data_IF_899931758367
#
_entry.id   IF_899931758367
#
_cell.length_a   1.000
_cell.length_b   1.000
_cell.length_c   1.000
_cell.angle_alpha   90.00
_cell.angle_beta   90.00
_cell.angle_gamma   90.00
#
_symmetry.space_group_name_H-M   'P 1'
#
loop_
_entity.id
_entity.type
_entity.pdbx_description
1 polymer ?
#
# COMPACT_ATOMS: atom_id res chain seq x y z
N UNK A 1 -50.14 60.22 -89.93
CA UNK A 1 -48.66 59.88 -89.36
C UNK A 1 -48.60 60.85 -87.90
N UNK A 2 -48.28 59.89 -86.97
CA UNK A 2 -48.67 59.74 -85.74
C UNK A 2 -47.27 59.02 -85.31
N UNK A 3 -46.27 59.48 -84.72
CA UNK A 3 -44.65 58.28 -84.19
C UNK A 3 -44.85 58.49 -82.98
N UNK A 4 -45.23 57.40 -82.30
CA UNK A 4 -45.56 57.28 -81.10
C UNK A 4 -44.00 56.45 -80.42
N UNK A 5 -43.00 56.76 -79.85
CA UNK A 5 -41.63 56.54 -79.61
C UNK A 5 -42.09 55.59 -77.99
N UNK A 6 -42.29 54.23 -77.76
CA UNK A 6 -42.40 53.60 -76.71
C UNK A 6 -40.65 53.83 -75.55
N UNK A 7 -40.79 54.46 -74.85
CA UNK A 7 -39.35 54.10 -73.92
C UNK A 7 -39.63 53.02 -73.13
N UNK A 8 -38.56 52.01 -73.08
CA UNK A 8 -38.42 51.00 -72.24
C UNK A 8 -38.02 51.66 -70.88
N UNK A 9 -38.27 52.05 -69.68
CA UNK A 9 -36.96 51.78 -68.85
C UNK A 9 -36.96 50.26 -68.05
N UNK A 10 -35.69 50.50 -67.94
CA UNK A 10 -34.80 49.43 -67.63
C UNK A 10 -34.54 49.44 -65.74
N UNK A 11 -35.06 48.85 -65.30
CA UNK A 11 -35.02 49.21 -63.44
C UNK A 11 -33.73 47.87 -62.87
N UNK A 12 -32.65 48.84 -62.35
CA UNK A 12 -31.23 47.86 -62.03
C UNK A 12 -31.76 47.40 -60.46
N UNK A 13 -32.36 46.26 -60.62
CA UNK A 13 -32.47 45.27 -59.02
C UNK A 13 -32.22 43.74 -59.22
N UNK A 14 -31.50 43.41 -60.09
CA UNK A 14 -31.58 42.31 -60.70
C UNK A 14 -30.07 41.70 -60.28
N UNK A 15 -28.93 42.57 -60.10
CA UNK A 15 -27.94 42.76 -59.82
C UNK A 15 -27.52 41.66 -58.41
N UNK A 16 -28.32 42.16 -57.13
CA UNK A 16 -27.90 42.08 -55.37
C UNK A 16 -28.31 40.75 -55.30
N UNK A 17 -28.97 40.23 -55.97
CA UNK A 17 -29.21 38.54 -55.68
C UNK A 17 -28.49 37.33 -55.56
N UNK A 18 -27.68 37.50 -56.68
CA UNK A 18 -26.52 35.92 -57.22
C UNK A 18 -25.27 36.39 -56.09
N UNK A 19 -24.98 37.00 -55.27
CA UNK A 19 -23.94 37.25 -54.43
C UNK A 19 -24.36 36.38 -53.15
N UNK A 20 -25.28 36.29 -52.85
CA UNK A 20 -26.02 35.66 -51.37
C UNK A 20 -25.84 34.04 -51.70
N UNK A 21 -26.18 33.22 -52.77
CA UNK A 21 -26.24 32.14 -52.86
C UNK A 21 -24.80 31.29 -53.12
N UNK A 22 -23.62 31.77 -53.15
CA UNK A 22 -22.43 31.23 -53.31
C UNK A 22 -21.57 31.41 -51.42
N UNK A 23 -22.29 32.45 -50.64
CA UNK A 23 -21.96 32.03 -49.14
C UNK A 23 -22.34 31.07 -48.66
N UNK A 24 -23.24 30.63 -48.85
CA UNK A 24 -23.79 29.60 -48.09
C UNK A 24 -22.92 27.70 -48.37
N UNK A 25 -22.20 27.55 -48.79
CA UNK A 25 -21.63 26.82 -49.50
C UNK A 25 -20.15 26.04 -48.48
N UNK A 26 -20.13 27.26 -48.09
CA UNK A 26 -18.67 26.97 -47.18
C UNK A 26 -18.70 27.00 -45.45
N UNK A 27 -19.39 25.69 -45.44
CA UNK A 27 -19.94 25.97 -43.90
C UNK A 27 -20.37 24.31 -43.60
N UNK A 28 -19.18 23.26 -44.41
CA UNK A 28 -19.34 21.97 -44.19
C UNK A 28 -18.05 21.23 -44.74
N UNK A 29 -17.24 20.92 -43.94
CA UNK A 29 -15.94 20.07 -44.25
C UNK A 29 -14.49 20.10 -43.43
N UNK A 30 -14.82 20.60 -41.86
CA UNK A 30 -13.72 21.09 -40.77
C UNK A 30 -14.65 19.64 -39.84
N UNK A 31 -14.45 18.49 -40.00
CA UNK A 31 -14.56 17.70 -38.86
C UNK A 31 -12.89 17.76 -39.28
N UNK A 32 -12.23 18.10 -38.10
CA UNK A 32 -10.87 17.67 -36.87
C UNK A 32 -11.63 16.10 -36.90
N UNK A 33 -11.49 15.33 -37.45
CA UNK A 33 -10.67 14.12 -36.84
C UNK A 33 -9.51 14.14 -35.78
N UNK A 34 -9.98 14.41 -34.62
CA UNK A 34 -9.02 14.10 -33.59
C UNK A 34 -8.73 12.82 -33.86
N UNK A 35 -7.41 12.75 -34.39
CA UNK A 35 -6.61 10.87 -34.43
C UNK A 35 -6.72 10.72 -33.10
N UNK A 36 -7.23 9.40 -32.47
CA UNK A 36 -7.18 8.97 -31.61
C UNK A 36 -6.07 8.71 -31.15
N UNK A 37 -4.83 9.43 -29.74
CA UNK A 37 -3.87 9.20 -30.24
C UNK A 37 -4.12 7.63 -29.51
N UNK A 38 -3.38 6.79 -30.51
CA UNK A 38 -3.14 5.28 -30.14
C UNK A 38 -2.39 4.70 -28.97
N UNK A 39 -2.91 5.38 -27.55
CA UNK A 39 -2.20 4.95 -26.32
C UNK A 39 -1.79 3.16 -26.14
N UNK A 40 -0.39 3.11 -26.28
CA UNK A 40 0.15 1.36 -26.29
C UNK A 40 -0.59 0.82 -25.24
N UNK A 41 -0.98 -0.52 -25.26
CA UNK A 41 -1.66 -1.34 -24.10
C UNK A 41 -0.25 -1.79 -23.77
N UNK A 42 -0.27 -1.89 -22.58
CA UNK A 42 1.25 -2.24 -20.99
C UNK A 42 0.88 -3.32 -20.46
N UNK A 43 -0.49 -3.65 -20.12
CA UNK A 43 -0.53 -5.12 -19.34
C UNK A 43 -2.13 -4.88 -19.87
N UNK A 44 -2.57 -6.32 -19.12
CA UNK A 44 -3.95 -6.92 -19.32
C UNK A 44 -4.28 -7.70 -18.25
N UNK A 45 -6.01 -7.11 -18.02
CA UNK A 45 -6.69 -8.14 -17.16
C UNK A 45 -6.74 -9.43 -17.04
N UNK A 46 -5.41 -9.96 -16.38
CA UNK A 46 -5.46 -11.34 -15.64
C UNK A 46 -6.88 -12.39 -15.68
N UNK A 47 -7.47 -11.48 -14.23
CA UNK A 47 -8.18 -11.61 -13.00
C UNK A 47 -9.40 -10.98 -12.86
N UNK A 48 -10.67 -10.27 -13.01
CA UNK A 48 -11.44 -9.73 -12.66
C UNK A 48 -12.67 -10.46 -11.75
N UNK A 49 -12.89 -9.73 -10.54
CA UNK A 49 -13.78 -10.00 -9.66
C UNK A 49 -14.48 -8.15 -9.52
N UNK A 50 -16.04 -8.70 -9.51
CA UNK A 50 -17.19 -7.39 -8.60
C UNK A 50 -16.57 -6.17 -9.95
N UNK A 51 -16.89 -4.80 -9.12
CA UNK A 51 -16.30 -3.79 -10.37
C UNK A 51 -15.03 -3.06 -10.28
N UNK A 52 -14.78 -3.56 -11.52
CA UNK A 52 -13.46 -3.15 -11.90
C UNK A 52 -13.71 -2.00 -13.19
N UNK A 53 -12.58 -1.34 -13.40
CA UNK A 53 -12.66 0.01 -14.31
C UNK A 53 -11.16 0.26 -14.56
N UNK A 54 -10.74 0.38 -16.14
CA UNK A 54 -10.16 1.45 -16.25
C UNK A 54 -10.41 2.58 -16.96
N UNK A 55 -9.84 4.39 -16.77
CA UNK A 55 -10.31 5.21 -16.78
C UNK A 55 -9.02 5.54 -17.44
N UNK A 56 -9.67 5.49 -19.36
CA UNK A 56 -8.49 6.14 -20.07
C UNK A 56 -8.41 7.70 -20.17
N UNK A 57 -7.09 8.41 -19.82
CA UNK A 57 -6.79 9.57 -19.43
C UNK A 57 -6.92 10.06 -21.26
N UNK A 58 -6.50 9.77 -22.24
CA UNK A 58 -7.12 10.79 -23.24
C UNK A 58 -8.27 10.67 -23.44
N UNK A 59 -9.29 10.22 -23.25
CA UNK A 59 -10.68 9.93 -23.73
C UNK A 59 -11.02 10.02 -22.72
N UNK A 60 -11.02 10.57 -21.34
CA UNK A 60 -11.59 10.54 -20.22
C UNK A 60 -13.00 9.57 -20.05
N UNK A 61 -13.12 8.30 -20.91
CA UNK A 61 -13.48 7.05 -20.93
C UNK A 61 -13.51 6.23 -19.73
N UNK A 62 -14.59 6.07 -18.92
CA UNK A 62 -14.46 4.81 -18.23
C UNK A 62 -14.84 3.74 -18.65
N UNK A 63 -13.83 2.59 -19.09
CA UNK A 63 -14.26 1.23 -19.54
C UNK A 63 -14.25 0.15 -18.00
N UNK A 64 -15.65 -0.52 -17.92
CA UNK A 64 -15.49 -1.48 -17.32
C UNK A 64 -14.57 -2.70 -17.89
N UNK A 65 -13.59 -3.32 -16.98
CA UNK A 65 -13.05 -4.22 -17.49
C UNK A 65 -13.47 -5.33 -17.48
N UNK A 66 -12.81 -6.27 -18.03
CA UNK A 66 -13.11 -7.84 -17.94
C UNK A 66 -11.80 -8.78 -18.18
N UNK A 67 -11.82 -9.79 -17.73
CA UNK A 67 -10.27 -10.35 -18.27
C UNK A 67 -9.83 -10.62 -20.03
N UNK A 68 -8.75 -9.99 -20.41
CA UNK A 68 -8.35 -9.77 -21.68
C UNK A 68 -8.51 -8.58 -21.99
N UNK A 69 -9.14 -7.17 -21.11
CA UNK A 69 -9.50 -6.06 -21.17
C UNK A 69 -7.84 -5.75 -21.20
N UNK A 70 -6.82 -4.68 -22.81
CA UNK A 70 -6.32 -4.28 -22.38
C UNK A 70 -5.74 -3.11 -21.50
N UNK A 71 -5.26 -2.69 -20.86
CA UNK A 71 -4.78 -1.57 -19.59
C UNK A 71 -3.74 -0.86 -20.56
N UNK A 72 -3.96 0.57 -20.93
CA UNK A 72 -3.20 1.32 -21.95
C UNK A 72 -2.32 2.69 -20.96
N UNK A 73 -1.50 2.97 -21.01
CA UNK A 73 -0.52 3.96 -20.71
C UNK A 73 -1.10 5.05 -20.15
N UNK A 74 -1.03 5.96 -19.14
CA UNK A 74 -1.72 7.12 -18.45
C UNK A 74 -3.05 6.40 -17.96
N UNK A 75 -3.55 5.20 -17.84
CA UNK A 75 -4.57 4.75 -17.61
C UNK A 75 -4.13 4.56 -16.08
N UNK A 76 -6.06 4.80 -15.57
CA UNK A 76 -6.15 4.82 -13.85
C UNK A 76 -7.12 3.58 -13.73
N UNK A 77 -6.67 2.24 -13.10
CA UNK A 77 -7.17 1.37 -12.75
C UNK A 77 -7.99 1.29 -11.29
N UNK A 78 -8.95 1.37 -11.35
CA UNK A 78 -10.39 1.41 -10.17
C UNK A 78 -11.02 0.13 -9.70
N UNK A 79 -10.85 -0.03 -8.35
CA UNK A 79 -11.95 -1.32 -8.03
C UNK A 79 -12.34 -0.43 -6.87
N UNK A 80 -13.06 -1.10 -7.23
CA UNK A 80 -14.25 -0.71 -5.88
C UNK A 80 -14.49 -1.87 -4.40
N UNK A 81 -15.37 -1.47 -3.49
CA UNK A 81 -15.51 -2.52 -2.22
C UNK A 81 -16.15 -3.86 -3.02
N UNK A 82 -15.77 -4.75 -2.12
CA UNK A 82 -15.42 -6.49 -2.33
C UNK A 82 -15.44 -6.77 -3.96
N UNK A 83 -14.11 -5.87 -4.68
CA UNK A 83 -13.92 -6.30 -5.71
C UNK A 83 -12.13 -6.49 -5.89
N UNK A 84 -11.42 -7.21 -6.77
CA UNK A 84 -10.38 -7.74 -6.85
C UNK A 84 -10.03 -7.86 -8.12
N UNK A 85 -8.55 -7.69 -8.28
CA UNK A 85 -8.13 -7.71 -10.31
C UNK A 85 -6.70 -8.24 -10.09
N UNK A 86 -6.29 -8.62 -11.35
CA UNK A 86 -5.00 -8.79 -11.43
C UNK A 86 -4.67 -8.36 -12.98
N UNK A 87 -3.23 -7.52 -13.08
CA UNK A 87 -2.98 -7.48 -13.92
C UNK A 87 -1.84 -7.79 -14.22
N UNK A 88 -1.54 -8.46 -15.64
CA UNK A 88 -0.12 -8.46 -16.12
C UNK A 88 0.66 -7.73 -17.18
N UNK A 89 1.32 -7.16 -17.15
CA UNK A 89 2.29 -6.19 -17.27
C UNK A 89 2.58 -6.85 -18.53
N UNK A 90 3.53 -6.18 -19.30
CA UNK A 90 4.25 -6.61 -21.11
C UNK A 90 5.43 -7.19 -20.51
N UNK A 91 6.47 -6.64 -19.42
CA UNK A 91 7.49 -7.20 -18.71
C UNK A 91 7.30 -8.39 -17.92
N UNK A 92 6.31 -8.94 -17.91
CA UNK A 92 6.07 -10.04 -17.19
C UNK A 92 5.66 -10.20 -15.38
N UNK A 93 5.55 -8.57 -15.31
CA UNK A 93 5.02 -8.29 -13.82
C UNK A 93 4.50 -8.71 -13.53
N UNK A 94 3.49 -8.56 -12.07
CA UNK A 94 2.30 -9.06 -11.86
C UNK A 94 1.53 -8.00 -10.71
N UNK A 95 0.35 -7.61 -10.68
CA UNK A 95 -0.32 -6.67 -9.21
C UNK A 95 -1.46 -7.49 -9.37
N UNK A 96 -1.57 -7.61 -8.20
CA UNK A 96 -2.70 -8.27 -7.73
C UNK A 96 -3.37 -6.95 -6.60
N UNK A 97 -4.35 -6.16 -7.37
CA UNK A 97 -5.08 -5.22 -6.70
C UNK A 97 -5.93 -5.72 -5.79
N UNK A 98 -6.56 -5.51 -4.46
CA UNK A 98 -7.21 -5.33 -3.47
C UNK A 98 -8.55 -4.86 -4.03
N UNK A 99 -9.54 -4.51 -3.02
CA UNK A 99 -10.56 -3.74 -2.66
C UNK A 99 -10.29 -1.76 -2.73
N UNK A 100 -11.00 -1.17 -2.82
CA UNK A 100 -11.01 0.12 -3.12
C UNK A 100 -9.71 0.48 -3.17
N UNK A 101 -8.90 0.45 -4.25
CA UNK A 101 -7.88 0.34 -4.47
C UNK A 101 -7.71 1.21 -6.22
N UNK A 102 -6.64 2.58 -5.70
CA UNK A 102 -7.11 3.32 -7.16
C UNK A 102 -5.63 3.64 -7.82
N UNK A 103 -5.15 2.94 -8.87
CA UNK A 103 -3.68 3.38 -9.45
C UNK A 103 -3.58 4.11 -10.40
N UNK A 104 -2.72 4.79 -10.63
CA UNK A 104 -2.35 5.44 -12.43
C UNK A 104 -1.48 4.81 -13.03
N UNK A 105 -1.37 4.44 -14.09
CA UNK A 105 0.28 3.90 -14.99
C UNK A 105 0.91 5.11 -15.58
N UNK A 106 1.65 6.08 -14.69
CA UNK A 106 2.28 7.66 -15.04
C UNK A 106 3.00 6.69 -16.32
N UNK A 107 4.26 6.21 -16.36
CA UNK A 107 5.18 6.02 -17.46
C UNK A 107 5.26 4.30 -17.57
N UNK A 108 5.82 3.56 -18.64
CA UNK A 108 5.63 2.40 -18.61
C UNK A 108 6.39 2.32 -20.26
N UNK A 109 7.92 1.44 -19.75
CA UNK A 109 8.49 1.59 -21.18
C UNK A 109 9.30 0.19 -20.96
N UNK A 110 9.39 -0.69 -22.17
CA UNK A 110 9.79 -2.52 -21.85
C UNK A 110 10.59 -2.67 -23.03
N UNK A 111 11.62 -2.38 -23.22
CA UNK A 111 12.63 -3.21 -24.78
C UNK A 111 13.19 -4.73 -24.05
N UNK A 112 12.15 -5.70 -24.73
CA UNK A 112 12.56 -7.25 -24.82
C UNK A 112 14.27 -7.77 -24.80
N UNK A 113 14.68 -6.80 -25.84
CA UNK A 113 15.88 -6.80 -26.61
C UNK A 113 16.92 -6.91 -25.55
N UNK A 114 17.03 -5.38 -25.44
CA UNK A 114 18.01 -4.80 -24.33
C UNK A 114 17.60 -5.09 -22.86
N UNK A 115 16.91 -6.14 -22.72
CA UNK A 115 16.40 -5.85 -20.86
C UNK A 115 16.37 -4.82 -20.69
N UNK A 116 15.75 -3.77 -20.82
CA UNK A 116 15.18 -2.38 -20.52
C UNK A 116 14.59 -1.98 -20.03
N UNK A 117 13.89 -1.31 -18.30
CA UNK A 117 12.46 -1.59 -18.51
C UNK A 117 12.70 0.40 -17.40
N UNK A 118 11.00 0.99 -17.72
CA UNK A 118 10.96 1.95 -17.01
C UNK A 118 9.69 1.90 -16.94
N UNK A 119 9.08 1.47 -15.29
CA UNK A 119 7.88 2.12 -15.33
C UNK A 119 7.90 2.71 -14.08
N UNK A 120 6.70 3.20 -13.98
CA UNK A 120 6.46 4.71 -12.64
C UNK A 120 4.77 4.06 -12.65
N UNK A 121 4.61 3.43 -11.50
CA UNK A 121 3.11 3.46 -11.00
C UNK A 121 3.02 4.46 -9.95
N UNK A 122 1.89 4.99 -10.06
CA UNK A 122 1.37 5.84 -8.67
C UNK A 122 -0.24 5.28 -8.26
N UNK A 123 0.26 4.94 -6.54
CA UNK A 123 -0.60 4.15 -5.89
C UNK A 123 -1.14 5.24 -4.91
N UNK A 124 -2.65 4.94 -4.99
CA UNK A 124 -3.60 6.32 -4.07
C UNK A 124 -4.05 5.95 -2.54
N UNK A 125 -4.62 4.80 -3.05
CA UNK A 125 -5.00 4.41 -1.95
C UNK A 125 -5.29 2.05 -2.30
N UNK A 126 -5.47 2.08 -0.53
CA UNK A 126 -5.64 0.51 -0.75
C UNK A 126 -4.71 -0.28 -0.53
N UNK A 127 -4.96 -1.61 -1.11
CA UNK A 127 -3.70 -2.61 -1.05
C UNK A 127 -3.47 -3.20 -2.34
N UNK A 128 -1.93 -3.71 -2.66
CA UNK A 128 -1.61 -4.19 -3.73
C UNK A 128 -0.84 -5.04 -3.39
N UNK A 129 -0.45 -6.35 -4.09
CA UNK A 129 0.51 -6.61 -3.96
C UNK A 129 1.54 -7.33 -5.37
N UNK A 130 2.92 -6.65 -5.48
CA UNK A 130 3.56 -6.43 -6.73
C UNK A 130 4.24 -7.69 -7.19
N UNK A 131 4.34 -7.85 -7.47
CA UNK A 131 5.02 -8.89 -8.26
C UNK A 131 6.36 -8.80 -9.58
N UNK A 132 7.53 -7.88 -8.94
CA UNK A 132 7.95 -7.31 -10.80
C UNK A 132 9.21 -8.26 -10.97
N UNK A 133 9.06 -8.75 -12.02
CA UNK A 133 10.06 -9.49 -12.69
C UNK A 133 11.28 -9.08 -12.73
N UNK A 134 12.36 -10.42 -12.50
CA UNK A 134 13.48 -9.97 -12.14
C UNK A 134 13.94 -9.57 -13.82
N UNK A 135 14.99 -9.06 -13.82
CA UNK A 135 15.98 -8.78 -15.28
C UNK A 135 17.31 -8.50 -15.35
N UNK A 136 17.65 -8.93 -16.10
CA UNK A 136 19.30 -9.57 -16.04
C UNK A 136 20.24 -8.11 -16.03
N UNK A 137 19.58 -6.78 -16.56
CA UNK A 137 19.89 -5.76 -17.03
C UNK A 137 20.21 -4.92 -15.95
N UNK A 138 21.21 -3.67 -15.85
CA UNK A 138 21.49 -2.60 -15.03
C UNK A 138 20.12 -1.45 -14.91
N UNK A 139 19.93 -1.76 -16.31
CA UNK A 139 18.67 0.11 -16.15
C UNK A 139 17.54 -0.66 -16.23
N UNK A 140 17.24 -0.99 -15.25
CA UNK A 140 15.68 -1.45 -14.93
C UNK A 140 14.91 -1.20 -13.65
N UNK A 141 14.58 0.42 -13.96
CA UNK A 141 13.59 1.19 -12.77
C UNK A 141 12.08 1.09 -13.18
N UNK A 142 11.89 -0.01 -11.52
CA UNK A 142 10.66 -0.14 -11.34
C UNK A 142 10.18 0.84 -10.17
N UNK A 143 9.14 1.68 -10.06
CA UNK A 143 9.10 2.64 -8.99
C UNK A 143 7.72 2.75 -8.86
N UNK A 144 7.03 2.02 -7.47
CA UNK A 144 5.63 2.84 -7.39
C UNK A 144 5.57 4.09 -6.17
N UNK A 145 5.15 4.87 -6.54
CA UNK A 145 4.69 6.31 -6.07
C UNK A 145 3.16 5.83 -5.37
N UNK A 146 3.77 6.40 -3.54
CA UNK A 146 2.22 6.56 -2.80
C UNK A 146 2.26 7.99 -1.98
N UNK A 147 1.17 8.26 -1.61
CA UNK A 147 1.46 9.71 -1.28
C UNK A 147 2.29 9.95 -0.14
N UNK A 148 2.88 9.50 0.71
CA UNK A 148 3.64 9.12 1.73
C UNK A 148 5.09 8.87 1.11
N UNK A 149 5.24 7.85 0.07
CA UNK A 149 6.91 7.38 0.07
C UNK A 149 7.21 7.36 -1.48
N UNK A 150 7.83 6.95 -1.72
CA UNK A 150 8.73 6.35 -4.26
C UNK A 150 9.37 5.12 -3.61
N UNK A 151 8.57 4.17 -4.14
CA UNK A 151 9.27 3.17 -3.53
C UNK A 151 9.44 2.61 -4.87
N UNK A 152 11.08 1.98 -4.80
CA UNK A 152 11.96 1.74 -5.71
C UNK A 152 12.35 0.07 -5.78
N UNK A 153 12.31 -0.58 -7.26
CA UNK A 153 12.14 -2.14 -6.76
C UNK A 153 12.72 -2.75 -8.00
N UNK A 154 13.82 -3.66 -7.81
CA UNK A 154 14.44 -4.43 -8.45
C UNK A 154 14.08 -6.14 -8.09
N UNK A 155 13.29 -6.92 -8.77
CA UNK A 155 12.95 -8.02 -8.71
C UNK A 155 12.89 -8.54 -7.72
N UNK A 156 11.60 -7.99 -7.16
CA UNK A 156 11.15 -8.35 -5.58
C UNK A 156 9.51 -8.40 -5.33
N UNK A 157 9.02 -9.32 -4.46
CA UNK A 157 7.38 -9.66 -4.47
C UNK A 157 7.82 -9.15 -3.41
N UNK A 158 6.60 -8.00 -2.80
CA UNK A 158 5.86 -7.40 -1.88
C UNK A 158 4.34 -6.67 -1.76
N UNK A 159 4.32 -6.73 -0.56
CA UNK A 159 2.50 -5.59 -0.59
C UNK A 159 2.68 -4.59 0.04
N UNK A 160 2.34 -4.03 -0.68
CA UNK A 160 1.65 -2.09 -0.57
C UNK A 160 0.47 -1.58 0.04
N UNK A 161 0.25 -1.82 1.17
CA UNK A 161 -0.90 -1.13 1.80
C UNK A 161 -1.14 0.49 2.37
N UNK A 162 -1.89 1.22 1.32
CA UNK A 162 -2.01 2.66 1.75
C UNK A 162 -3.63 2.42 2.49
N UNK A 163 -2.94 3.52 3.76
CA UNK A 163 -4.23 3.45 4.60
C UNK A 163 -4.88 4.71 3.85
N UNK A 164 -6.31 4.98 4.55
CA UNK A 164 -6.94 6.72 3.82
C UNK A 164 -6.21 7.84 4.83
N UNK A 165 -5.68 7.75 5.86
CA UNK A 165 -4.74 8.47 6.43
C UNK A 165 -3.33 8.74 5.25
N UNK A 166 -3.47 8.40 4.81
CA UNK A 166 -2.14 8.62 3.91
C UNK A 166 -1.09 7.71 4.20
N UNK A 167 -0.48 7.05 5.48
CA UNK A 167 0.33 6.07 5.76
C UNK A 167 0.37 4.64 4.89
N UNK A 168 1.71 4.81 4.41
CA UNK A 168 2.24 3.74 3.73
C UNK A 168 2.82 2.84 4.36
N UNK A 169 2.54 1.19 4.64
CA UNK A 169 2.75 0.07 4.81
C UNK A 169 3.77 -0.81 3.76
N UNK A 170 4.74 -1.14 3.64
CA UNK A 170 5.37 -1.87 3.05
C UNK A 170 5.98 -3.08 3.38
N UNK A 171 4.97 -4.07 3.09
CA UNK A 171 5.99 -5.95 3.35
C UNK A 171 6.55 -6.40 2.02
N UNK A 172 7.70 -7.03 2.32
CA UNK A 172 8.94 -7.60 1.48
C UNK A 172 8.51 -8.92 1.85
N UNK A 173 8.58 -9.77 0.85
CA UNK A 173 8.17 -11.57 0.70
C UNK A 173 9.16 -11.87 0.18
N UNK A 174 10.03 -11.33 -0.94
CA UNK A 174 10.91 -11.47 -1.50
C UNK A 174 12.36 -10.69 -2.06
N UNK A 175 13.47 -10.23 -2.12
CA UNK A 175 13.89 -9.37 -2.54
C UNK A 175 14.80 -8.14 -1.65
N UNK A 176 14.48 -7.01 -2.58
CA UNK A 176 14.84 -5.62 -1.65
C UNK A 176 13.90 -4.25 -2.25
N UNK A 177 13.67 -3.72 -1.28
CA UNK A 177 13.27 -2.40 -1.98
C UNK A 177 13.68 -1.22 -1.12
N UNK A 178 14.41 -0.13 -2.27
CA UNK A 178 14.38 1.19 -1.26
C UNK A 178 13.18 1.71 -1.04
N UNK A 179 12.96 2.06 -0.12
CA UNK A 179 11.67 3.02 0.06
C UNK A 179 12.78 4.63 0.88
N UNK A 180 11.61 5.79 -0.38
CA UNK A 180 12.41 7.15 0.14
C UNK A 180 10.73 7.86 0.69
N UNK A 181 11.44 8.62 1.30
CA UNK A 181 10.09 9.27 1.89
C UNK A 181 9.18 10.46 1.13
N UNK A 182 8.38 10.72 0.66
CA UNK A 182 8.00 12.17 -0.02
C UNK A 182 8.62 13.17 0.66
N UNK A 183 8.02 13.03 1.85
CA UNK A 183 8.03 14.44 2.40
C UNK A 183 9.92 14.78 3.18
N UNK A 184 11.07 14.12 2.73
CA UNK A 184 12.48 14.07 2.46
C UNK A 184 12.82 13.33 1.55
N UNK A 185 13.34 14.08 0.56
CA UNK A 185 13.97 14.22 -0.34
C UNK A 185 15.75 12.70 -0.77
N UNK A 186 15.95 13.04 0.83
CA UNK A 186 17.79 13.04 0.89
C UNK A 186 17.32 11.57 1.75
N UNK A 187 16.78 10.48 2.10
CA UNK A 187 16.83 9.50 2.96
C UNK A 187 16.30 8.85 2.09
N UNK A 188 16.64 7.39 2.39
CA UNK A 188 16.29 5.82 1.62
C UNK A 188 16.69 4.82 2.55
N UNK A 189 15.88 4.26 2.84
CA UNK A 189 15.59 3.37 3.50
C UNK A 189 15.67 1.62 2.81
N UNK A 190 16.53 0.88 3.12
CA UNK A 190 16.39 -0.38 2.69
C UNK A 190 15.38 -1.16 3.38
N UNK A 191 15.02 -1.60 2.63
CA UNK A 191 13.66 -2.81 3.88
C UNK A 191 14.01 -4.09 2.52
N UNK A 192 14.41 -5.73 3.58
CA UNK A 192 14.35 -7.07 2.54
C UNK A 192 13.12 -7.76 3.39
N UNK A 193 13.38 -8.90 2.15
CA UNK A 193 12.49 -10.14 2.66
C UNK A 193 11.86 -10.53 4.20
N UNK A 194 11.03 -10.44 4.52
CA UNK A 194 10.44 -10.26 5.71
C UNK A 194 10.32 -9.36 6.80
N UNK A 195 10.60 -8.50 6.55
CA UNK A 195 10.14 -7.28 7.04
C UNK A 195 9.23 -6.54 6.18
N UNK A 196 8.66 -5.47 7.38
CA UNK A 196 7.68 -4.55 6.91
C UNK A 196 8.36 -3.03 7.90
N UNK A 197 7.96 -2.15 6.70
CA UNK A 197 8.22 -0.99 7.01
C UNK A 197 7.40 0.41 6.79
N UNK A 198 6.55 1.16 7.82
CA UNK A 198 5.71 2.07 7.79
C UNK A 198 6.46 3.01 7.39
N UNK A 199 5.74 4.13 6.93
CA UNK A 199 6.32 5.36 6.06
C UNK A 199 4.71 6.17 6.75
N UNK A 200 5.25 6.86 7.76
CA UNK A 200 3.99 7.94 8.04
C UNK A 200 3.53 8.79 7.46
N UNK A 201 2.55 9.44 7.41
CA UNK A 201 1.50 10.31 6.31
C UNK A 201 2.38 11.53 5.83
N UNK A 202 3.20 12.02 6.82
CA UNK A 202 4.11 13.31 6.52
C UNK A 202 4.87 12.68 5.72
N UNK A 203 5.54 11.85 5.07
CA UNK A 203 6.43 11.06 4.26
C UNK A 203 7.81 11.37 4.82
N UNK A 204 8.28 11.85 6.13
CA UNK A 204 9.39 12.07 6.83
C UNK A 204 9.73 10.74 7.31
N UNK A 205 10.91 9.87 6.83
CA UNK A 205 11.37 8.91 7.10
C UNK A 205 11.77 9.45 8.90
N UNK A 206 11.74 8.59 9.89
CA UNK A 206 12.62 8.69 11.18
C UNK A 206 13.67 7.93 10.94
N UNK A 207 14.93 7.34 11.37
CA UNK A 207 16.35 7.12 11.14
C UNK A 207 16.44 5.23 11.89
N UNK A 208 15.05 5.23 12.60
CA UNK A 208 14.83 4.70 13.51
C UNK A 208 13.56 3.66 13.28
N UNK A 209 13.76 2.89 12.26
CA UNK A 209 12.99 1.54 12.06
C UNK A 209 13.26 0.73 10.90
N UNK A 210 14.56 0.13 11.06
CA UNK A 210 15.27 -1.36 10.75
C UNK A 210 13.32 -2.30 11.02
N UNK A 211 13.23 -2.81 10.16
CA UNK A 211 11.88 -2.94 9.79
C UNK A 211 11.23 -3.55 10.88
N UNK A 212 10.08 -3.55 11.87
CA UNK A 212 9.42 -4.44 12.97
C UNK A 212 9.06 -5.31 11.89
N UNK A 213 9.68 -6.60 12.40
CA UNK A 213 9.39 -7.70 11.66
C UNK A 213 8.45 -7.79 11.97
N UNK A 214 7.00 -8.74 11.74
CA UNK A 214 5.88 -9.32 12.34
C UNK A 214 6.16 -10.17 13.40
N UNK A 215 5.98 -9.95 14.53
CA UNK A 215 6.23 -10.67 15.24
C UNK A 215 5.81 -11.65 14.88
N UNK A 216 6.98 -13.18 15.04
CA UNK A 216 6.82 -14.43 14.93
C UNK A 216 5.31 -14.62 15.63
N UNK A 217 4.45 -15.23 14.87
CA UNK A 217 3.67 -15.53 15.89
C UNK A 217 4.23 -17.41 16.91
N UNK A 218 3.71 -16.24 18.19
CA UNK A 218 4.78 -16.77 19.40
C UNK A 218 4.18 -18.46 19.24
N UNK A 219 5.17 -19.17 18.67
CA UNK A 219 4.63 -20.49 18.68
C UNK A 219 4.68 -21.07 20.59
N UNK A 220 3.86 -21.40 20.98
CA UNK A 220 3.95 -21.50 22.27
C UNK A 220 5.12 -22.90 22.39
N UNK A 221 6.58 -22.52 23.34
CA UNK A 221 6.85 -23.29 23.65
C UNK A 221 6.89 -24.44 23.98
N UNK A 222 7.23 -26.10 23.33
CA UNK A 222 6.89 -26.91 24.25
C UNK A 222 7.32 -26.88 26.04
N UNK A 223 7.85 -26.20 26.56
CA UNK A 223 8.00 -26.05 28.04
C UNK A 223 6.86 -25.31 28.49
N UNK A 224 6.05 -24.07 27.94
CA UNK A 224 4.37 -24.14 28.41
C UNK A 224 3.53 -24.60 28.28
N UNK A 225 3.33 -25.71 27.34
CA UNK A 225 2.52 -27.19 27.61
C UNK A 225 3.10 -27.96 28.69
N UNK A 226 4.20 -27.78 29.06
CA UNK A 226 4.66 -28.75 30.11
C UNK A 226 4.31 -28.42 31.83
N UNK A 227 3.96 -27.18 31.96
CA UNK A 227 3.68 -26.28 32.88
C UNK A 227 2.03 -26.53 32.78
N UNK A 228 1.62 -26.55 32.09
CA UNK A 228 -0.20 -26.90 31.69
C UNK A 228 -0.59 -28.31 32.05
N UNK A 229 0.36 -29.26 32.47
CA UNK A 229 0.23 -30.26 33.07
C UNK A 229 0.19 -30.90 34.42
N UNK A 230 1.02 -29.72 35.17
CA UNK A 230 1.74 -29.98 36.20
C UNK A 230 -0.02 -29.40 37.22
N UNK A 231 -0.67 -28.12 36.67
CA UNK A 231 -2.20 -28.26 37.81
C UNK A 231 -3.40 -29.02 37.34
N UNK A 232 -3.05 -29.71 36.10
CA UNK A 232 -4.73 -30.91 35.96
C UNK A 232 -4.28 -31.98 36.72
N UNK A 233 -3.10 -31.88 37.29
CA UNK A 233 -2.84 -33.33 38.09
C UNK A 233 -2.66 -33.19 39.78
N UNK A 234 -3.01 -32.34 40.19
CA UNK A 234 -3.03 -32.13 41.66
C UNK A 234 -4.43 -31.47 42.69
N UNK A 235 -5.50 -31.58 41.31
CA UNK A 235 -6.81 -31.54 41.71
C UNK A 235 -7.34 -32.81 42.20
N UNK A 236 -7.16 -32.83 43.16
CA UNK A 236 -7.61 -33.86 44.33
C UNK A 236 -8.12 -33.37 45.86
N UNK A 237 -9.43 -33.05 45.87
CA UNK A 237 -9.99 -32.57 46.86
C UNK A 237 -9.99 -31.23 46.86
N UNK A 238 -10.70 -30.16 47.76
CA UNK A 238 -11.43 -29.13 47.36
C UNK A 238 -11.06 -27.97 48.34
N UNK A 239 -10.45 -27.10 48.07
CA UNK A 239 -10.33 -25.91 48.97
C UNK A 239 -10.21 -24.82 47.88
N UNK A 240 -11.27 -23.65 48.44
CA UNK A 240 -11.55 -22.42 48.54
C UNK A 240 -10.67 -21.72 47.54
N UNK A 241 -9.04 -21.44 48.16
CA UNK A 241 -8.32 -21.13 47.71
C UNK A 241 -7.74 -21.15 46.18
N UNK A 242 -8.25 -22.08 45.76
CA UNK A 242 -7.92 -22.56 44.66
C UNK A 242 -8.90 -21.52 43.29
N UNK A 243 -9.86 -21.71 43.94
CA UNK A 243 -11.18 -20.29 43.00
C UNK A 243 -10.53 -18.84 42.90
N UNK A 244 -9.86 -18.48 43.86
CA UNK A 244 -9.25 -17.05 44.28
C UNK A 244 -8.46 -17.20 43.27
N UNK A 245 -7.11 -17.96 43.42
CA UNK A 245 -5.93 -18.04 42.73
C UNK A 245 -6.09 -18.19 41.32
N UNK A 246 -7.16 -18.63 40.95
CA UNK A 246 -7.74 -19.19 39.22
C UNK A 246 -8.18 -17.79 38.97
N UNK A 247 -9.19 -16.95 39.75
CA UNK A 247 -9.75 -15.98 39.49
C UNK A 247 -9.21 -15.08 39.31
N UNK A 248 -7.72 -14.64 40.25
CA UNK A 248 -6.89 -13.67 40.17
C UNK A 248 -6.21 -13.61 39.11
N UNK A 249 -5.37 -15.11 38.24
CA UNK A 249 -5.03 -15.47 37.24
C UNK A 249 -5.98 -14.90 35.94
N UNK A 250 -6.94 -15.20 35.98
CA UNK A 250 -7.82 -14.46 35.32
C UNK A 250 -7.38 -12.77 34.75
N UNK A 251 -7.87 -12.21 35.95
CA UNK A 251 -8.25 -10.78 36.42
C UNK A 251 -6.77 -10.45 35.71
N UNK A 252 -5.46 -10.71 36.09
CA UNK A 252 -4.35 -10.58 36.01
C UNK A 252 -3.94 -10.55 34.35
N UNK A 253 -4.67 -11.32 33.46
CA UNK A 253 -4.65 -11.45 32.12
C UNK A 253 -5.45 -10.90 31.15
N UNK A 254 -6.80 -10.43 31.64
CA UNK A 254 -7.82 -9.37 31.73
C UNK A 254 -6.76 -7.87 31.67
N UNK A 255 -6.26 -7.77 32.54
CA UNK A 255 -5.31 -6.30 32.56
C UNK A 255 -4.23 -6.12 31.93
N UNK A 256 -3.67 -7.41 31.50
CA UNK A 256 -2.32 -7.24 30.26
C UNK A 256 -2.84 -7.49 28.98
N UNK A 257 -4.14 -7.98 28.70
CA UNK A 257 -4.77 -7.42 27.40
C UNK A 257 -5.32 -6.03 27.35
N UNK A 258 -5.73 -5.21 28.33
CA UNK A 258 -6.14 -4.08 28.16
C UNK A 258 -4.89 -3.26 27.99
N UNK A 259 -4.02 -3.43 28.79
CA UNK A 259 -2.70 -2.94 28.92
C UNK A 259 -2.21 -2.67 27.62
N UNK A 260 -1.79 -3.88 26.60
CA UNK A 260 -1.29 -3.68 25.56
C UNK A 260 -2.47 -3.16 24.41
N UNK A 261 -4.19 -3.16 24.52
CA UNK A 261 -4.56 -2.57 24.04
C UNK A 261 -4.44 -1.18 23.94
N UNK A 262 -4.26 -0.63 25.06
CA UNK A 262 -4.13 0.83 25.25
C UNK A 262 -2.70 1.68 25.38
N UNK A 263 -1.59 1.06 24.91
CA UNK A 263 -0.89 1.46 24.33
C UNK A 263 0.22 0.50 23.73
N UNK A 264 0.14 0.77 22.45
CA UNK A 264 1.49 -0.66 21.70
C UNK A 264 3.01 0.13 21.76
N UNK A 265 3.18 1.31 22.21
CA UNK A 265 4.82 1.92 22.29
C UNK A 265 5.48 2.16 23.35
N UNK A 266 5.29 1.19 24.88
CA UNK A 266 5.61 0.67 25.56
C UNK A 266 6.33 -0.18 25.95
N UNK A 267 6.51 -0.88 25.30
CA UNK A 267 7.31 -2.59 25.23
C UNK A 267 9.11 -2.34 24.36
N UNK A 268 9.50 -0.60 24.96
CA UNK A 268 10.98 -0.35 24.95
C UNK A 268 11.92 -0.17 25.68
N UNK A 269 12.30 -0.79 27.07
CA UNK A 269 12.83 -0.41 28.02
C UNK A 269 13.59 -1.44 28.60
N UNK A 270 14.98 -0.94 27.98
CA UNK A 270 16.42 -1.75 28.39
C UNK A 270 16.43 -2.42 29.37
N UNK A 271 17.10 -3.54 29.17
CA UNK A 271 17.32 -4.96 29.82
C UNK A 271 17.50 -4.38 31.54
N UNK A 272 17.05 -5.10 32.22
CA UNK A 272 17.18 -5.85 33.51
C UNK A 272 16.13 -6.44 33.94
N UNK A 273 16.48 -7.55 33.81
CA UNK A 273 15.47 -8.86 34.45
C UNK A 273 16.21 -9.28 35.72
N UNK A 274 15.69 -8.53 36.57
CA UNK A 274 15.88 -8.97 37.84
C UNK A 274 14.43 -8.01 39.00
N UNK A 275 13.13 -8.80 38.39
CA UNK A 275 11.96 -9.27 39.35
C UNK A 275 12.48 -10.45 39.70
N UNK A 276 12.55 -10.98 40.63
CA UNK A 276 12.69 -12.37 41.32
C UNK A 276 11.37 -12.19 41.66
N UNK A 277 10.32 -12.98 41.20
CA UNK A 277 9.18 -13.63 41.96
C UNK A 277 9.51 -13.87 43.63
N UNK A 278 9.47 -12.85 44.26
CA UNK A 278 9.62 -13.59 45.82
C UNK A 278 8.37 -13.70 46.28
N UNK A 279 8.24 -15.12 46.42
CA UNK A 279 7.45 -16.15 47.12
C UNK A 279 6.94 -15.92 48.43
N UNK A 280 5.79 -15.34 48.89
CA UNK A 280 5.86 -14.68 50.23
C UNK A 280 5.97 -15.96 51.23
N UNK A 281 7.09 -16.88 51.79
CA UNK A 281 7.61 -17.71 52.81
C UNK A 281 6.82 -17.33 54.23
N UNK A 282 5.32 -17.88 53.91
CA UNK A 282 4.37 -17.18 55.07
C UNK A 282 5.03 -17.80 56.45
N UNK A 283 5.44 -16.64 57.30
CA UNK A 283 5.89 -16.81 58.73
C UNK A 283 5.08 -14.88 59.20
N UNK A 284 4.21 -14.77 59.65
CA UNK A 284 3.92 -14.02 60.64
C UNK A 284 4.36 -12.59 61.27
N UNK A 285 4.07 -12.07 61.65
CA UNK A 285 4.43 -10.70 62.05
C UNK A 285 4.91 -10.49 63.74
N UNK A 286 6.09 -10.08 64.33
CA UNK A 286 6.44 -9.80 65.85
C UNK A 286 7.59 -10.21 65.74
N UNK A 287 8.82 -10.13 65.86
CA UNK A 287 9.59 -9.88 67.32
C UNK A 287 11.27 -9.50 66.87
N UNK A 288 11.53 -8.20 67.01
CA UNK A 288 12.18 -7.22 67.34
C UNK A 288 14.48 -7.56 66.91
N UNK A 289 15.16 -6.49 67.46
CA UNK A 289 15.95 -5.91 65.96
C UNK A 289 17.45 -6.79 67.04
N UNK A 290 18.44 -7.26 66.43
CA UNK A 290 19.64 -7.28 66.45
C UNK A 290 20.92 -7.68 65.40
N UNK A 291 21.40 -6.31 65.57
CA UNK A 291 22.58 -5.66 65.45
C UNK A 291 23.98 -7.07 65.52
N UNK A 292 24.99 -6.79 64.29
CA UNK A 292 26.48 -6.53 64.26
C UNK A 292 27.27 -7.12 63.07
N UNK A 293 27.80 -6.33 62.60
CA UNK A 293 29.28 -6.73 62.43
C UNK A 293 29.26 -7.11 61.03
N UNK A 294 29.44 -6.84 59.77
CA UNK A 294 30.93 -5.91 59.33
C UNK A 294 32.12 -7.19 59.15
N UNK A 295 32.34 -7.74 57.96
CA UNK A 295 33.62 -8.50 57.32
C UNK A 295 33.84 -8.00 56.20
N UNK A 296 34.15 -6.75 55.91
CA UNK A 296 34.65 -7.11 54.32
C UNK A 296 36.32 -7.60 54.43
N UNK A 297 36.88 -8.13 53.07
CA UNK A 297 38.45 -8.70 52.98
C UNK A 297 38.59 -9.72 51.84
N UNK A 298 39.51 -9.59 51.04
CA UNK A 298 39.82 -9.21 49.54
C UNK A 298 40.45 -10.64 48.73
N UNK A 299 40.39 -9.84 47.44
CA UNK A 299 41.66 -10.44 46.58
C UNK A 299 41.94 -11.73 46.25
N UNK A 300 41.86 -12.38 45.06
CA UNK A 300 43.49 -13.18 44.51
C UNK A 300 43.21 -14.70 44.18
N UNK A 301 43.52 -14.97 43.15
CA UNK A 301 44.15 -14.80 41.86
C UNK A 301 43.09 -14.97 40.84
#
# INVERSE_FOLDING_TARGET
MFSTRLAIAFTPTALQKIGILMLSFSLLGGVNLAHAEDNPSVASFTTVTGSVSALHSATKASLVASVGTPALLQDTVITKKRSRTQLKFIDNSMLNMGQNFEMNIKEFTYDETNNVRKAILNAVQGTVEVVVAKLGSETTDFTVETPSAVISVRGTAFYVTITADGRTFITVTEGRVAVRGAGNSNESVMVTANQQFEVPANGILSRSSNGTSPAPATTLTATEMANTRTVLTKATAPNQQVYTDVAAILTAMAAIRAANAANPTAAQGNGNTDTVLKFNDGKGPNSFPGTLAGRSLPVSL
#
